data_IF_753890340758
#
_entry.id   IF_753890340758
#
_cell.length_a   1.000
_cell.length_b   1.000
_cell.length_c   1.000
_cell.angle_alpha   90.00
_cell.angle_beta   90.00
_cell.angle_gamma   90.00
#
_symmetry.space_group_name_H-M   'P 1'
#
loop_
_entity.id
_entity.type
_entity.pdbx_description
1 polymer ?
#
# COMPACT_ATOMS: atom_id res chain seq x y z
N UNK A 1 5.33 4.62 2.34
CA UNK A 1 7.07 4.95 2.77
C UNK A 1 6.61 6.21 3.20
N UNK A 2 6.88 6.83 4.22
CA UNK A 2 6.39 7.85 4.79
C UNK A 2 7.72 9.05 4.47
N UNK A 3 6.75 9.61 3.36
CA UNK A 3 7.41 10.95 2.57
C UNK A 3 7.95 12.34 3.74
N UNK A 4 6.87 12.68 4.30
CA UNK A 4 6.48 13.74 5.35
C UNK A 4 6.89 13.67 6.70
N UNK A 5 8.18 14.43 6.86
CA UNK A 5 8.50 13.78 8.26
C UNK A 5 7.93 15.06 9.33
N UNK A 6 7.85 16.30 8.74
CA UNK A 6 6.44 17.10 9.85
C UNK A 6 6.07 17.97 8.78
N UNK A 7 4.82 18.69 9.19
CA UNK A 7 3.73 19.15 8.68
C UNK A 7 4.11 20.16 8.10
N UNK A 8 5.73 20.99 8.44
CA UNK A 8 5.79 22.08 8.63
C UNK A 8 7.27 22.02 7.30
N UNK A 9 7.66 20.97 7.04
CA UNK A 9 8.78 20.60 5.99
C UNK A 9 8.59 20.00 5.04
N UNK A 10 8.81 20.54 3.75
CA UNK A 10 8.65 20.00 2.33
C UNK A 10 10.41 19.08 2.70
N UNK A 11 10.45 17.67 2.62
CA UNK A 11 11.19 17.10 2.46
C UNK A 11 10.73 15.71 1.71
N UNK A 12 10.86 15.06 0.24
CA UNK A 12 10.48 14.74 -0.37
C UNK A 12 12.13 13.31 -1.15
N UNK A 13 13.48 13.89 -0.44
CA UNK A 13 14.59 13.78 -1.31
C UNK A 13 15.05 12.37 -0.70
N UNK A 14 14.74 11.32 0.98
CA UNK A 14 14.74 10.86 1.47
C UNK A 14 13.98 9.21 0.14
N UNK A 15 12.86 9.84 -0.28
CA UNK A 15 11.67 9.35 -1.23
C UNK A 15 12.58 8.85 -2.01
N UNK A 16 12.47 10.25 -3.23
CA UNK A 16 13.27 10.22 -4.27
C UNK A 16 14.48 9.24 -4.53
N UNK A 17 15.67 9.96 -3.37
CA UNK A 17 16.84 9.08 -3.68
C UNK A 17 16.91 7.68 -3.54
N UNK A 18 15.82 6.95 -2.85
CA UNK A 18 15.95 5.53 -3.14
C UNK A 18 14.67 4.94 -4.53
N UNK A 19 14.27 6.02 -4.67
CA UNK A 19 13.26 5.66 -6.11
C UNK A 19 14.15 5.78 -7.34
N UNK A 20 15.47 6.80 -7.12
CA UNK A 20 15.84 7.09 -8.47
C UNK A 20 17.11 5.37 -8.70
N UNK A 21 17.38 5.09 -7.72
CA UNK A 21 18.23 4.14 -7.50
C UNK A 21 17.15 3.07 -7.68
N UNK A 22 16.11 2.53 -7.47
CA UNK A 22 15.38 1.62 -7.71
C UNK A 22 15.00 1.48 -9.18
N UNK A 23 14.80 2.87 -10.18
CA UNK A 23 14.35 2.72 -11.79
C UNK A 23 15.90 2.53 -12.59
N UNK A 24 16.87 2.55 -11.83
CA UNK A 24 18.11 1.88 -12.75
C UNK A 24 17.91 0.70 -13.21
N UNK A 25 17.23 0.00 -12.10
CA UNK A 25 17.15 -2.04 -12.04
C UNK A 25 15.76 -2.26 -12.43
N UNK A 26 14.76 -1.28 -12.02
CA UNK A 26 13.75 -2.10 -11.82
C UNK A 26 12.34 -1.38 -12.62
N UNK A 27 11.11 -1.57 -13.06
CA UNK A 27 9.90 -1.10 -13.39
C UNK A 27 9.26 -0.43 -12.27
N UNK A 28 9.01 0.55 -11.90
CA UNK A 28 8.40 1.18 -10.50
C UNK A 28 6.65 1.40 -10.75
N UNK A 29 6.42 0.74 -10.10
CA UNK A 29 4.70 1.02 -10.00
C UNK A 29 4.76 1.92 -8.44
N UNK A 30 4.23 2.92 -8.52
CA UNK A 30 3.69 3.60 -7.50
C UNK A 30 2.02 3.85 -7.35
N UNK A 31 1.61 3.88 -6.05
CA UNK A 31 -0.04 4.13 -5.73
C UNK A 31 0.41 5.23 -4.25
N UNK A 32 -0.55 5.91 -4.27
CA UNK A 32 -0.88 7.16 -3.39
C UNK A 32 -1.18 6.33 -2.05
N UNK A 33 -0.55 7.13 -0.74
CA UNK A 33 -0.90 6.72 0.56
C UNK A 33 -1.43 7.58 1.41
N UNK A 34 -2.22 7.71 2.47
CA UNK A 34 -2.87 9.22 3.35
C UNK A 34 -1.81 10.55 3.23
N UNK A 35 -0.42 9.92 3.09
CA UNK A 35 0.48 11.37 2.80
C UNK A 35 -0.34 11.96 1.70
N UNK A 36 0.10 11.53 0.39
CA UNK A 36 0.26 11.82 -0.76
C UNK A 36 -1.47 12.54 -0.67
N UNK A 37 -2.16 11.74 -0.51
CA UNK A 37 -3.80 12.16 -0.60
C UNK A 37 -3.94 13.22 0.28
N UNK A 38 -3.28 13.20 1.49
CA UNK A 38 -3.33 14.79 2.54
C UNK A 38 -2.54 15.86 1.72
N UNK A 39 -1.43 15.70 0.65
CA UNK A 39 -1.06 16.83 -0.12
C UNK A 39 -2.20 16.93 -1.28
N UNK A 40 -3.24 15.98 -1.21
CA UNK A 40 -3.68 16.12 -2.68
C UNK A 40 -4.89 17.22 -2.41
N UNK A 41 -5.78 16.72 -1.22
CA UNK A 41 -6.61 17.33 -1.01
C UNK A 41 -6.83 18.53 0.25
N UNK A 42 -5.95 18.90 0.60
CA UNK A 42 -5.16 19.95 1.58
C UNK A 42 -4.46 20.74 0.82
N UNK A 43 -4.37 21.34 -0.59
CA UNK A 43 -3.93 22.77 -1.21
C UNK A 43 -3.26 23.69 -0.16
N UNK A 44 -4.44 24.77 0.86
CA UNK A 44 -4.67 25.29 1.31
C UNK A 44 -2.96 24.89 2.22
N UNK A 45 -2.71 23.42 2.64
CA UNK A 45 -1.69 23.13 4.02
C UNK A 45 -0.31 22.89 3.13
N UNK A 46 -0.69 22.64 1.96
CA UNK A 46 0.13 21.85 1.30
C UNK A 46 0.45 22.52 -0.40
N UNK A 47 0.78 23.68 -0.50
CA UNK A 47 0.66 24.81 -2.13
C UNK A 47 1.52 23.63 -3.26
N UNK A 48 0.97 23.14 -3.76
CA UNK A 48 1.56 22.71 -4.83
C UNK A 48 2.63 21.26 -4.41
N UNK A 49 2.32 21.15 -3.39
CA UNK A 49 3.56 19.91 -3.18
C UNK A 49 2.76 18.59 -3.91
N UNK A 50 1.87 18.16 -4.16
CA UNK A 50 1.20 17.03 -4.86
C UNK A 50 1.84 17.24 -6.28
N UNK A 51 1.25 18.32 -6.57
CA UNK A 51 2.08 18.50 -8.32
C UNK A 51 3.04 18.43 -8.46
N UNK A 52 4.42 18.78 -7.76
CA UNK A 52 5.79 18.79 -7.53
C UNK A 52 5.81 17.11 -7.21
N UNK A 53 5.83 16.58 -6.26
CA UNK A 53 5.80 15.04 -5.98
C UNK A 53 5.20 14.36 -7.65
N UNK A 54 4.35 14.41 -7.76
CA UNK A 54 3.79 13.82 -9.02
C UNK A 54 4.90 14.21 -10.14
N UNK A 55 5.09 15.23 -10.73
CA UNK A 55 5.92 15.63 -11.86
C UNK A 55 7.33 15.02 -11.60
N UNK A 56 7.86 14.97 -10.16
CA UNK A 56 9.30 14.36 -10.03
C UNK A 56 8.87 12.36 -10.60
N UNK A 57 8.08 12.14 -10.02
CA UNK A 57 7.54 10.86 -10.37
C UNK A 57 7.52 10.73 -11.94
N UNK A 58 7.18 11.48 -12.30
CA UNK A 58 6.80 11.70 -14.08
C UNK A 58 8.20 11.65 -14.77
N UNK A 59 9.14 12.31 -14.15
CA UNK A 59 10.53 12.84 -14.56
C UNK A 59 11.49 11.24 -14.42
N UNK A 60 11.06 10.38 -13.26
CA UNK A 60 11.97 9.22 -12.88
C UNK A 60 11.12 7.97 -13.88
N UNK A 61 10.40 8.28 -14.84
CA UNK A 61 9.23 7.41 -15.72
C UNK A 61 8.89 6.04 -14.92
N UNK A 62 8.23 6.73 -13.72
CA UNK A 62 7.42 5.78 -12.56
C UNK A 62 6.35 6.07 -13.19
N UNK A 63 5.83 4.66 -13.03
CA UNK A 63 3.83 4.37 -13.31
C UNK A 63 3.44 4.65 -12.39
N UNK A 64 2.95 5.98 -12.36
CA UNK A 64 1.88 6.45 -10.81
C UNK A 64 0.20 5.92 -11.17
N UNK A 65 -0.10 5.06 -10.66
CA UNK A 65 -1.55 4.63 -10.32
C UNK A 65 -2.42 5.21 -9.40
N UNK A 66 -3.68 5.65 -9.84
CA UNK A 66 -4.50 6.24 -9.28
C UNK A 66 -5.98 6.25 -9.51
N UNK A 67 -6.24 4.93 -9.01
CA UNK A 67 -7.64 4.45 -9.24
C UNK A 67 -7.49 3.77 -11.04
N UNK A 68 -6.58 2.83 -11.08
CA UNK A 68 -6.18 2.82 -12.50
C UNK A 68 -5.77 1.11 -12.39
N UNK A 69 -5.51 0.85 -13.82
CA UNK A 69 -5.38 -0.76 -13.89
C UNK A 69 -3.98 -0.57 -15.10
N UNK A 70 -3.54 -1.27 -15.03
CA UNK A 70 -2.04 -1.65 -15.69
C UNK A 70 -2.02 -3.49 -16.19
N UNK A 71 -2.16 -3.91 -17.24
CA UNK A 71 -2.11 -5.30 -17.43
C UNK A 71 -0.41 -5.45 -18.15
N UNK A 72 0.75 -6.36 -17.55
CA UNK A 72 1.61 -6.65 -17.89
C UNK A 72 1.63 -7.34 -19.42
N UNK A 73 2.64 -7.69 -19.83
CA UNK A 73 2.94 -8.34 -21.18
C UNK A 73 2.95 -9.92 -20.68
N UNK A 74 3.91 -10.74 -19.32
CA UNK A 74 3.31 -11.98 -19.11
C UNK A 74 1.72 -12.65 -17.93
N UNK A 75 1.08 -11.44 -18.39
CA UNK A 75 -0.52 -11.65 -17.74
C UNK A 75 -0.81 -11.40 -16.57
N UNK A 76 0.08 -10.57 -15.94
CA UNK A 76 -0.32 -10.07 -14.75
C UNK A 76 -0.84 -8.82 -14.64
N UNK A 77 -2.15 -8.71 -14.04
CA UNK A 77 -2.78 -6.83 -13.73
C UNK A 77 -2.18 -6.18 -12.79
N UNK A 78 -1.91 -5.04 -12.07
CA UNK A 78 -1.63 -4.41 -11.88
C UNK A 78 -2.24 -3.02 -11.17
N UNK A 79 -3.11 -3.04 -10.13
CA UNK A 79 -4.06 -2.16 -9.99
C UNK A 79 -3.72 -1.41 -9.35
N UNK A 80 -3.90 0.12 -8.51
CA UNK A 80 -4.30 0.85 -7.47
C UNK A 80 -5.52 1.57 -7.25
N UNK A 81 -5.82 1.33 -5.81
CA UNK A 81 -6.98 2.31 -4.97
C UNK A 81 -6.43 3.34 -4.62
N UNK A 82 -6.87 4.83 -5.08
CA UNK A 82 -6.26 5.55 -3.83
C UNK A 82 -8.16 6.08 -3.26
N UNK A 83 -7.33 5.18 -1.98
CA UNK A 83 -8.55 5.56 -0.55
C UNK A 83 -8.57 6.86 -0.14
N UNK A 84 -9.70 7.41 -0.69
CA UNK A 84 -10.28 8.90 0.56
C UNK A 84 -10.02 8.61 1.88
N UNK A 85 -10.04 10.22 2.86
CA UNK A 85 -10.13 10.33 4.00
C UNK A 85 -10.70 9.58 4.71
N UNK A 86 -12.49 9.15 4.62
CA UNK A 86 -12.75 8.45 5.55
C UNK A 86 -12.25 7.09 5.75
N UNK A 87 -11.40 6.52 4.90
CA UNK A 87 -10.49 5.24 5.03
C UNK A 87 -9.44 5.72 6.19
N UNK A 88 -9.11 6.93 6.43
CA UNK A 88 -7.90 7.15 7.37
C UNK A 88 -8.49 7.87 8.66
N UNK A 89 -8.95 7.56 9.49
CA UNK A 89 -9.23 8.11 11.41
C UNK A 89 -8.60 7.63 12.14
N UNK A 90 -8.92 8.49 13.47
CA UNK A 90 -8.13 7.96 14.71
C UNK A 90 -9.15 6.90 14.99
N UNK A 91 -8.91 6.32 16.34
CA UNK A 91 -10.11 5.59 17.01
C UNK A 91 -11.25 4.76 16.70
N UNK A 92 -11.24 3.96 15.95
CA UNK A 92 -11.80 3.46 14.78
C UNK A 92 -13.26 4.24 14.14
N UNK A 93 -12.49 5.63 14.05
CA UNK A 93 -13.75 6.26 13.02
C UNK A 93 -13.03 6.11 11.67
N UNK A 94 -13.31 5.05 11.15
CA UNK A 94 -12.54 5.34 9.76
C UNK A 94 -13.41 3.96 8.67
N UNK A 95 -13.67 3.82 8.06
CA UNK A 95 -13.75 2.49 7.09
C UNK A 95 -13.01 1.27 7.11
N UNK A 96 -12.64 0.47 7.75
CA UNK A 96 -12.31 -0.94 7.55
C UNK A 96 -12.47 -2.02 6.30
N UNK A 97 -13.21 -1.64 5.83
CA UNK A 97 -13.75 -2.40 4.63
C UNK A 97 -14.13 -1.88 3.19
N UNK A 98 -13.94 -2.18 2.18
CA UNK A 98 -14.20 -1.56 1.06
C UNK A 98 -15.12 -2.30 0.00
N UNK A 99 -16.17 -2.31 -0.19
CA UNK A 99 -17.06 -2.78 -1.06
C UNK A 99 -16.51 -3.56 -2.30
N UNK A 100 -17.08 -4.52 -2.66
CA UNK A 100 -17.04 -5.16 -4.14
C UNK A 100 -17.38 -3.99 -5.07
N UNK A 101 -18.09 -3.33 -5.05
CA UNK A 101 -18.61 -2.47 -5.76
C UNK A 101 -17.66 -1.59 -6.21
N UNK A 102 -17.81 -0.82 -5.59
CA UNK A 102 -16.20 0.44 -5.10
C UNK A 102 -15.46 -0.05 -5.68
N UNK A 103 -14.41 -1.23 -5.29
CA UNK A 103 -13.02 -1.95 -5.97
C UNK A 103 -13.64 -1.60 -7.33
N UNK A 104 -14.73 -2.09 -8.27
CA UNK A 104 -14.85 -2.41 -9.63
C UNK A 104 -15.14 -0.77 -9.97
N UNK A 105 -15.47 0.47 -9.20
CA UNK A 105 -15.89 1.86 -9.58
C UNK A 105 -14.33 1.94 -9.58
N UNK A 106 -13.20 1.64 -9.35
CA UNK A 106 -11.61 2.50 -9.01
C UNK A 106 -10.98 1.64 -9.86
N UNK A 107 -10.94 0.21 -10.21
CA UNK A 107 -9.97 -1.25 -10.57
C UNK A 107 -10.78 -1.64 -12.21
N UNK A 108 -9.94 -1.86 -13.13
CA UNK A 108 -10.53 -2.96 -14.10
C UNK A 108 -10.44 -4.01 -13.73
N UNK A 109 -11.33 -4.92 -13.43
CA UNK A 109 -11.42 -6.26 -13.21
C UNK A 109 -12.22 -6.99 -14.64
N UNK A 110 -11.78 -7.82 -14.71
CA UNK A 110 -11.70 -8.56 -15.89
C UNK A 110 -12.39 -10.12 -15.45
N UNK A 111 -13.32 -10.56 -15.62
CA UNK A 111 -13.90 -11.51 -14.99
C UNK A 111 -14.31 -12.56 -16.39
N UNK A 112 -14.06 -12.49 -17.33
CA UNK A 112 -13.28 -13.53 -18.01
C UNK A 112 -12.26 -13.99 -18.36
N UNK A 113 -11.17 -13.41 -17.86
CA UNK A 113 -9.47 -14.04 -17.95
C UNK A 113 -8.89 -14.31 -16.43
N UNK A 114 -8.51 -15.26 -16.56
CA UNK A 114 -7.48 -16.01 -15.16
C UNK A 114 -6.24 -15.42 -14.85
N UNK A 115 -6.35 -14.01 -15.24
CA UNK A 115 -5.09 -13.10 -14.60
C UNK A 115 -4.74 -13.14 -13.52
N UNK A 116 -3.56 -13.32 -13.32
CA UNK A 116 -2.87 -12.81 -11.85
C UNK A 116 -3.02 -11.43 -11.28
N UNK A 117 -3.99 -11.06 -10.37
CA UNK A 117 -4.34 -9.90 -10.21
C UNK A 117 -3.64 -9.35 -9.03
N UNK A 118 -2.95 -8.19 -8.69
CA UNK A 118 -1.84 -7.22 -8.30
C UNK A 118 -3.22 -5.92 -7.79
N UNK A 119 -3.25 -5.86 -6.50
CA UNK A 119 -3.85 -4.94 -5.73
C UNK A 119 -2.90 -3.48 -4.85
N UNK A 120 -2.48 -2.88 -5.29
CA UNK A 120 -1.84 -2.03 -4.30
C UNK A 120 -2.96 -0.86 -3.49
N UNK A 121 -2.85 -1.20 -2.75
CA UNK A 121 -4.12 -0.54 -1.16
C UNK A 121 -3.39 -0.23 -0.30
N UNK A 122 -3.14 1.42 0.02
CA UNK A 122 -2.06 1.61 1.10
C UNK A 122 -2.21 1.39 2.45
N UNK A 123 -3.90 1.18 2.85
CA UNK A 123 -3.93 0.71 3.84
C UNK A 123 -4.70 -0.35 4.15
N UNK A 124 -3.85 -1.54 4.70
CA UNK A 124 -4.95 -2.56 5.07
C UNK A 124 -6.07 -3.18 5.36
N UNK A 125 -6.76 -3.41 4.20
CA UNK A 125 -8.68 -3.56 4.59
C UNK A 125 -8.75 -4.96 4.59
N UNK A 126 -9.98 -5.51 5.01
CA UNK A 126 -10.84 -6.59 5.31
C UNK A 126 -10.93 -7.06 3.75
N UNK A 127 -10.01 -8.47 3.53
CA UNK A 127 -10.19 -8.74 2.43
C UNK A 127 -11.56 -9.29 1.23
N UNK A 128 -12.52 -9.24 2.10
CA UNK A 128 -13.82 -9.88 1.59
C UNK A 128 -13.82 -9.05 0.55
N UNK A 129 -14.19 -7.90 0.31
CA UNK A 129 -14.31 -6.90 -0.99
C UNK A 129 -13.36 -7.42 -2.17
N UNK A 130 -11.97 -7.89 -1.76
CA UNK A 130 -11.18 -8.20 -2.83
C UNK A 130 -11.21 -9.37 -3.06
N UNK A 131 -11.48 -10.38 -2.85
CA UNK A 131 -11.82 -11.65 -3.00
C UNK A 131 -13.13 -12.11 -3.94
N UNK A 132 -13.88 -11.23 -3.60
CA UNK A 132 -15.28 -11.07 -4.50
C UNK A 132 -15.06 -10.50 -5.77
N UNK A 133 -14.10 -9.83 -5.62
CA UNK A 133 -12.86 -9.53 -7.20
C UNK A 133 -12.29 -10.56 -7.60
N UNK A 134 -12.03 -11.17 -7.23
CA UNK A 134 -10.92 -12.23 -8.25
C UNK A 134 -9.83 -11.81 -7.47
N UNK A 135 -9.67 -10.97 -6.56
CA UNK A 135 -8.17 -10.12 -6.58
C UNK A 135 -6.76 -11.30 -5.71
N UNK A 136 -6.22 -11.59 -6.31
CA UNK A 136 -5.64 -12.83 -5.69
C UNK A 136 -3.89 -12.13 -4.85
N UNK A 137 -3.67 -10.85 -4.77
CA UNK A 137 -2.86 -10.36 -4.11
C UNK A 137 -2.76 -8.27 -3.57
N UNK A 138 -3.03 -8.33 -2.61
CA UNK A 138 -3.09 -7.30 -1.78
C UNK A 138 -1.27 -6.69 -1.13
N UNK A 139 -1.12 -5.72 -1.87
CA UNK A 139 -0.01 -5.14 -1.18
C UNK A 139 0.02 -4.14 -0.48
N UNK A 140 -0.13 -4.05 0.76
CA UNK A 140 -0.64 -2.59 1.54
C UNK A 140 1.04 -2.34 2.62
N UNK A 141 0.68 -1.34 3.23
CA UNK A 141 1.43 -0.82 4.49
C UNK A 141 0.97 0.37 5.52
N UNK A 142 1.25 1.51 5.31
CA UNK A 142 -0.18 2.34 6.38
C UNK A 142 0.29 1.99 7.95
N UNK A 143 0.50 0.96 8.40
CA UNK A 143 0.79 1.12 9.83
C UNK A 143 2.15 0.62 10.38
N UNK A 144 3.06 0.98 9.33
CA UNK A 144 4.67 0.52 9.80
C UNK A 144 5.01 -0.25 10.98
N UNK A 145 4.08 -1.76 10.95
CA UNK A 145 4.45 -2.38 11.98
C UNK A 145 3.90 -2.04 13.09
N UNK A 146 3.40 -1.32 13.32
CA UNK A 146 3.20 -0.58 15.20
C UNK A 146 4.01 0.32 15.15
N UNK A 147 3.76 1.61 16.23
CA UNK A 147 4.93 2.06 17.58
C UNK A 147 5.82 0.94 18.27
N UNK A 148 4.97 0.24 18.67
CA UNK A 148 5.59 -1.49 20.05
C UNK A 148 4.85 -2.43 18.89
N UNK A 149 5.93 -3.65 18.56
CA UNK A 149 5.94 -4.76 17.81
C UNK A 149 6.71 -5.57 19.41
N UNK A 150 5.59 -6.81 19.62
CA UNK A 150 5.91 -8.14 20.99
C UNK A 150 5.83 -8.79 19.76
N UNK A 151 6.74 -9.88 20.21
CA UNK A 151 7.15 -11.30 19.43
C UNK A 151 6.07 -12.10 19.34
N UNK A 152 5.38 -12.60 18.25
CA UNK A 152 4.38 -13.28 18.33
C UNK A 152 2.92 -12.84 18.35
N UNK A 153 2.99 -11.91 19.13
CA UNK A 153 1.69 -10.97 19.18
C UNK A 153 1.44 -10.14 18.10
N UNK A 154 2.51 -9.69 17.41
CA UNK A 154 2.38 -8.50 16.26
C UNK A 154 2.47 -7.22 17.03
N UNK A 155 2.00 -6.01 16.29
CA UNK A 155 2.00 -4.98 16.98
C UNK A 155 0.91 -4.77 17.99
N UNK A 156 1.20 -3.71 18.99
CA UNK A 156 0.23 -3.48 20.61
C UNK A 156 -0.37 -2.44 19.63
N UNK A 157 -0.40 -1.12 19.52
CA UNK A 157 -0.61 -0.09 19.14
C UNK A 157 -0.05 0.17 17.44
N UNK A 158 -0.94 0.78 16.66
CA UNK A 158 -1.03 1.41 15.31
C UNK A 158 -1.04 2.82 15.53
N UNK A 159 0.05 3.27 14.46
CA UNK A 159 -0.28 4.93 14.11
C UNK A 159 -1.91 5.23 14.56
N UNK A 160 -2.84 4.89 14.26
CA UNK A 160 -4.29 5.39 14.50
C UNK A 160 -4.69 5.05 16.18
N UNK A 161 -3.71 4.69 16.62
CA UNK A 161 -4.14 4.60 18.31
C UNK A 161 -5.17 2.74 18.49
N UNK A 162 -5.13 2.40 17.28
CA UNK A 162 -5.92 0.99 17.58
C UNK A 162 -4.91 0.28 18.10
N UNK A 163 -5.72 -0.70 19.76
CA UNK A 163 -4.63 -1.63 20.23
C UNK A 163 -4.76 -2.69 18.83
N UNK A 164 -3.92 -3.93 18.93
CA UNK A 164 -3.82 -4.88 18.18
C UNK A 164 -4.27 -4.86 17.02
N UNK A 165 -3.74 -4.22 15.92
CA UNK A 165 -4.52 -3.67 14.74
C UNK A 165 -4.31 -4.99 13.99
N UNK A 166 -5.13 -5.60 13.46
CA UNK A 166 -5.17 -7.26 12.66
C UNK A 166 -3.88 -7.44 11.75
N UNK A 167 -3.45 -6.00 10.32
CA UNK A 167 -3.08 -6.19 9.26
C UNK A 167 -1.63 -5.37 9.16
N UNK A 168 -0.88 -5.64 10.92
CA UNK A 168 0.12 -4.59 11.30
C UNK A 168 1.44 -4.63 10.56
N UNK A 169 1.87 -5.95 9.51
CA UNK A 169 2.80 -6.79 9.12
C UNK A 169 2.72 -7.92 9.01
N UNK A 170 3.16 -8.28 7.93
CA UNK A 170 3.12 -9.50 7.24
C UNK A 170 2.21 -10.17 6.20
N UNK A 171 2.39 -11.64 5.81
CA UNK A 171 1.47 -12.24 5.19
C UNK A 171 0.55 -12.30 5.40
N UNK A 172 -1.00 -12.17 5.30
CA UNK A 172 -2.39 -12.77 5.59
C UNK A 172 -3.10 -13.62 4.80
N UNK A 173 -3.25 -14.64 4.55
CA UNK A 173 -4.51 -15.53 3.85
C UNK A 173 -5.53 -15.43 3.76
N UNK A 174 -6.69 -14.74 3.06
CA UNK A 174 -8.44 -15.00 3.99
C UNK A 174 -8.77 -14.82 2.47
N UNK A 175 -9.85 -15.45 2.61
CA UNK A 175 -11.13 -15.16 1.54
C UNK A 175 -10.69 -15.59 0.18
N UNK A 176 -9.53 -16.57 -0.73
CA UNK A 176 -8.99 -16.66 -1.67
C UNK A 176 -7.97 -15.50 -1.85
N UNK A 177 -7.60 -14.13 -0.99
CA UNK A 177 -6.86 -13.32 -1.59
C UNK A 177 -5.68 -13.42 -0.62
N UNK A 178 -4.84 -13.08 -0.84
CA UNK A 178 -3.53 -12.90 -0.16
C UNK A 178 -3.27 -11.47 0.19
N UNK A 179 -2.80 -11.02 1.52
CA UNK A 179 -2.83 -9.50 1.93
C UNK A 179 -0.99 -9.45 2.46
N UNK A 180 -0.13 -8.82 1.71
CA UNK A 180 1.13 -8.23 2.11
C UNK A 180 0.76 -7.14 2.92
N UNK A 181 1.36 -7.39 4.53
CA UNK A 181 1.50 -6.05 4.86
C UNK A 181 2.87 -5.47 5.43
N UNK A 182 3.42 -4.72 4.20
CA UNK A 182 4.61 -3.77 4.84
C UNK A 182 4.78 -3.11 6.06
N UNK A 183 6.09 -3.15 6.66
CA UNK A 183 6.42 -2.57 8.01
C UNK A 183 6.78 -1.38 7.07
N UNK A 184 7.44 -1.47 6.14
CA UNK A 184 7.86 0.19 5.19
C UNK A 184 9.14 0.32 5.80
N UNK A 185 9.64 1.30 5.54
CA UNK A 185 11.12 1.96 5.70
C UNK A 185 11.13 3.45 6.45
N UNK A 186 9.99 4.04 6.49
CA UNK A 186 9.54 5.21 7.24
C UNK A 186 9.20 4.91 8.68
N UNK A 187 9.40 5.93 9.09
CA UNK A 187 8.63 6.38 10.53
C UNK A 187 7.15 7.16 10.43
N UNK A 188 6.47 6.82 11.65
CA UNK A 188 5.18 7.55 11.84
C UNK A 188 5.86 9.14 12.44
N UNK A 189 4.46 9.29 12.96
CA UNK A 189 4.42 10.70 13.56
C UNK A 189 5.68 10.90 15.00
N UNK A 190 5.21 9.58 15.81
CA UNK A 190 6.26 9.23 16.84
C UNK A 190 7.58 8.37 16.20
N UNK A 191 8.05 9.38 16.38
CA UNK A 191 9.63 8.65 15.59
C UNK A 191 10.44 7.46 16.21
N UNK A 192 9.37 6.70 17.01
CA UNK A 192 9.36 5.37 18.07
C UNK A 192 9.24 4.30 17.28
N UNK A 193 10.22 3.38 16.84
CA UNK A 193 10.30 2.05 16.36
C UNK A 193 10.92 0.71 17.49
N UNK A 194 9.80 0.37 18.82
CA UNK A 194 10.04 -0.82 19.50
C UNK A 194 10.22 -2.02 18.79
N UNK A 195 10.99 -2.55 18.92
CA UNK A 195 11.09 -4.28 18.49
C UNK A 195 10.68 -4.47 17.13
N UNK A 196 10.35 -3.03 16.15
CA UNK A 196 9.72 -3.06 15.09
C UNK A 196 10.97 -2.67 13.75
N UNK A 197 11.95 -3.38 13.41
CA UNK A 197 12.58 -3.10 12.01
C UNK A 197 11.92 -2.73 11.09
N UNK A 198 12.67 -1.71 10.17
CA UNK A 198 12.01 -0.99 9.05
C UNK A 198 12.10 -2.45 8.12
N UNK A 199 11.46 -2.89 7.26
CA UNK A 199 11.56 -4.05 6.07
C UNK A 199 11.39 -3.35 4.94
N UNK A 200 11.77 -3.83 3.54
CA UNK A 200 11.70 -4.11 2.51
C UNK A 200 10.95 -5.49 2.05
N UNK A 201 9.98 -6.23 1.48
CA UNK A 201 9.48 -7.14 1.59
C UNK A 201 9.62 -7.88 -0.36
N UNK A 202 10.20 -8.64 -0.10
CA UNK A 202 10.36 -9.38 -1.42
C UNK A 202 9.66 -10.82 -1.55
N UNK A 203 8.76 -10.77 -2.29
CA UNK A 203 7.84 -11.53 -2.89
C UNK A 203 8.17 -11.81 -4.44
N UNK A 204 8.00 -13.34 -4.58
CA UNK A 204 8.53 -14.17 -5.63
C UNK A 204 7.10 -14.85 -5.95
N UNK A 205 6.68 -14.12 -7.22
CA UNK A 205 5.49 -15.16 -7.78
C UNK A 205 5.96 -16.40 -8.45
N UNK A 206 5.45 -17.31 -8.24
CA UNK A 206 5.54 -18.77 -9.10
C UNK A 206 4.35 -19.53 -9.99
N UNK A 207 4.45 -19.84 -10.58
CA UNK A 207 3.24 -20.81 -11.60
C UNK A 207 3.26 -21.91 -10.49
N UNK A 208 1.55 -22.28 -9.82
CA UNK A 208 1.65 -23.40 -9.12
C UNK A 208 1.89 -24.37 -10.57
N UNK A 209 2.61 -25.40 -9.92
CA UNK A 209 2.93 -26.52 -11.12
C UNK A 209 1.30 -27.58 -10.93
N UNK A 210 0.91 -27.95 -11.81
CA UNK A 210 -0.36 -28.95 -11.86
C UNK A 210 0.34 -30.39 -10.30
N UNK A 211 0.09 -30.24 -9.60
CA UNK A 211 0.28 -31.39 -8.40
C UNK A 211 1.01 -31.73 -7.66
N UNK A 212 1.36 -30.23 -7.11
CA UNK A 212 2.85 -30.53 -6.20
C UNK A 212 2.17 -29.78 -4.66
N UNK A 213 2.18 -29.76 -3.77
CA UNK A 213 1.47 -29.90 -2.76
C UNK A 213 2.32 -28.51 -2.16
N UNK A 214 2.23 -26.82 -1.62
CA UNK A 214 2.85 -26.00 -0.91
C UNK A 214 3.47 -26.73 0.30
N UNK A 215 4.93 -26.61 0.16
CA UNK A 215 5.43 -27.35 1.53
C UNK A 215 5.57 -25.80 2.06
#
# INVERSE_FOLDING_TARGET
>A
MMIVKSWQEKNFEPCFALLRQLVEHFPVYYANGNHENRMKYHENSFPGWYKEFVAELKKLNITHLIDESIKLENGIRISAIDLDESYYGKFKNHKATISPEEIREKVTIDDQTEEFHIVLCHKPLNTDGFAKNRIDLVLSGHYHGGMIRLPKIGAVFSPELSVFPKYSGGLYRENNTTLISSRGLGNHTINLRFLNKPEIVFCKLVKEKDNEPIV
#
